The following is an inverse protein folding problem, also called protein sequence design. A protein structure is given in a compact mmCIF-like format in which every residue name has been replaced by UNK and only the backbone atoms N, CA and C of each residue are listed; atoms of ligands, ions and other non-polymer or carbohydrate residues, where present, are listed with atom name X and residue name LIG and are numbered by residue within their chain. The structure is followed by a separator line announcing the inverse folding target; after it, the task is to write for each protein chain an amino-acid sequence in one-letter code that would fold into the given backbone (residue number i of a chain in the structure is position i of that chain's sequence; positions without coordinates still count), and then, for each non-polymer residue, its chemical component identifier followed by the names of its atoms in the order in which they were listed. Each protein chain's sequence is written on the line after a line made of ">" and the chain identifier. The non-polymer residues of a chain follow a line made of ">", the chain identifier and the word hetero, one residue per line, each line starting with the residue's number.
data_IF_880753257129
#
_entry.id   IF_880753257129
#
_cell.length_a   1.000
_cell.length_b   1.000
_cell.length_c   1.000
_cell.angle_alpha   90.00
_cell.angle_beta   90.00
_cell.angle_gamma   90.00
#
_symmetry.space_group_name_H-M   'P 1'
#
loop_
_entity.id
_entity.type
_entity.pdbx_description
1 polymer ?
#
# COMPACT_ATOMS: atom_id res chain seq x y z
N UNK A 1 8.86 9.82 -18.66
CA UNK A 1 8.64 8.56 -18.78
C UNK A 1 7.53 8.60 -19.50
N UNK A 2 6.78 7.36 -19.90
CA UNK A 2 5.83 7.37 -21.05
C UNK A 2 4.68 5.96 -20.43
N UNK A 3 4.12 5.81 -20.53
CA UNK A 3 2.63 4.76 -19.87
C UNK A 3 2.25 3.84 -21.60
N UNK A 4 2.83 2.59 -21.64
CA UNK A 4 2.55 2.21 -23.04
C UNK A 4 1.51 0.63 -22.56
N UNK A 5 0.71 0.87 -21.58
CA UNK A 5 -0.86 0.28 -21.79
C UNK A 5 -1.21 1.22 -20.44
N UNK A 6 -2.70 0.67 -20.37
CA UNK A 6 -3.34 1.34 -19.68
C UNK A 6 -3.16 0.49 -18.38
N UNK A 7 -2.83 1.67 -17.55
CA UNK A 7 -2.29 1.06 -15.67
C UNK A 7 -3.29 2.27 -14.66
N UNK A 8 -3.49 1.69 -13.80
CA UNK A 8 -4.01 2.50 -12.40
C UNK A 8 -2.73 3.15 -12.19
N UNK A 9 -3.22 4.70 -11.34
CA UNK A 9 -2.31 5.40 -11.07
C UNK A 9 -2.76 5.19 -9.28
N UNK A 10 -1.78 5.08 -8.25
CA UNK A 10 -2.11 4.90 -6.92
C UNK A 10 -1.98 5.70 -5.85
N UNK A 11 -2.75 6.07 -4.56
CA UNK A 11 -2.17 6.78 -3.31
C UNK A 11 -0.58 6.20 -2.95
N UNK A 12 -0.32 4.78 -3.07
CA UNK A 12 0.22 4.31 -2.73
C UNK A 12 1.35 3.50 -3.31
N UNK A 13 2.81 3.02 -2.62
CA UNK A 13 3.57 1.81 -3.91
C UNK A 13 2.98 0.52 -4.24
N UNK A 14 1.55 0.05 -4.78
CA UNK A 14 1.12 -1.41 -4.48
C UNK A 14 -0.33 -1.25 -5.26
N UNK A 15 -0.34 -2.38 -5.23
CA UNK A 15 -1.72 -2.42 -5.97
C UNK A 15 -3.05 -2.79 -4.57
N UNK A 16 -2.69 -2.58 -3.45
CA UNK A 16 -2.51 -2.79 -2.10
C UNK A 16 -3.87 -1.07 -2.18
N UNK A 17 -3.42 0.00 -2.65
CA UNK A 17 -3.42 0.89 -2.17
C UNK A 17 -4.86 1.69 -3.32
N UNK A 18 -5.58 2.20 -2.80
CA UNK A 18 -6.80 3.42 -3.29
C UNK A 18 -6.02 3.33 -4.77
N UNK A 19 -7.49 3.49 -5.72
CA UNK A 19 -6.84 4.30 -7.23
C UNK A 19 -7.07 5.16 -6.56
N UNK A 20 -5.84 6.61 -7.51
CA UNK A 20 -6.10 7.71 -7.39
C UNK A 20 -5.89 8.26 -9.37
N UNK A 21 -6.18 7.52 -10.15
CA UNK A 21 -6.53 7.76 -11.47
C UNK A 21 -5.95 6.94 -12.37
N UNK A 22 -5.73 7.14 -13.96
CA UNK A 22 -5.86 6.21 -14.70
C UNK A 22 -5.02 6.61 -16.09
N UNK A 23 -3.84 5.95 -16.30
CA UNK A 23 -3.04 6.10 -17.05
C UNK A 23 -2.86 5.51 -18.97
N UNK A 24 -3.16 5.99 -19.83
CA UNK A 24 -3.23 5.51 -20.79
C UNK A 24 -1.86 5.56 -21.70
N UNK A 25 -1.75 4.52 -22.45
CA UNK A 25 -1.11 4.18 -23.30
C UNK A 25 -0.92 5.61 -24.37
N UNK A 26 0.77 6.07 -24.15
CA UNK A 26 1.32 7.53 -24.69
C UNK A 26 0.97 8.81 -23.72
N UNK A 27 0.50 7.95 -22.45
CA UNK A 27 0.74 9.71 -21.73
C UNK A 27 1.72 9.39 -21.04
N UNK A 28 2.03 11.15 -20.93
CA UNK A 28 3.50 11.41 -20.41
C UNK A 28 3.57 11.65 -18.61
N UNK A 29 4.29 11.58 -18.10
CA UNK A 29 4.65 12.09 -16.84
C UNK A 29 6.10 12.32 -16.65
N UNK A 30 6.50 12.94 -15.79
CA UNK A 30 7.65 13.48 -14.60
C UNK A 30 7.39 12.44 -13.77
N UNK A 31 8.77 11.53 -13.53
CA UNK A 31 8.99 11.10 -12.25
C UNK A 31 9.69 11.62 -11.61
N UNK A 32 9.45 11.76 -9.69
CA UNK A 32 9.82 12.77 -8.93
C UNK A 32 10.06 11.64 -7.76
N UNK A 33 10.07 10.77 -7.50
CA UNK A 33 10.30 9.90 -6.48
C UNK A 33 10.00 8.71 -7.01
N UNK A 34 10.30 7.49 -6.13
CA UNK A 34 10.14 5.77 -6.22
C UNK A 34 10.07 5.59 -4.83
N UNK A 35 9.65 4.10 -4.94
CA UNK A 35 9.99 3.13 -3.54
C UNK A 35 11.42 2.78 -3.38
N UNK A 36 11.58 2.02 -2.33
CA UNK A 36 12.63 1.92 -2.25
C UNK A 36 13.50 0.61 -2.87
N UNK A 37 12.76 -0.09 -3.99
CA UNK A 37 13.80 -0.82 -4.81
C UNK A 37 13.48 -0.85 -5.97
N UNK A 38 12.63 0.63 -6.08
CA UNK A 38 12.55 1.35 -7.78
C UNK A 38 11.46 0.41 -8.20
N UNK A 39 10.55 -0.46 -8.02
CA UNK A 39 9.46 -1.34 -8.41
C UNK A 39 7.81 -0.23 -8.37
N UNK A 40 7.56 0.72 -7.95
CA UNK A 40 6.61 2.07 -8.03
C UNK A 40 7.24 3.31 -7.69
N UNK A 41 6.77 4.35 -8.99
CA UNK A 41 7.55 5.58 -9.10
C UNK A 41 6.35 6.93 -8.66
N UNK A 42 6.69 7.36 -8.30
CA UNK A 42 5.76 8.69 -7.84
C UNK A 42 6.03 9.58 -8.85
N UNK A 43 4.84 9.75 -9.99
CA UNK A 43 4.87 11.03 -10.76
C UNK A 43 4.27 11.96 -10.81
N UNK A 44 4.05 12.98 -11.68
CA UNK A 44 3.30 13.94 -11.82
C UNK A 44 2.90 13.88 -13.18
N UNK A 45 1.47 13.04 -13.84
CA UNK A 45 0.83 13.11 -15.16
C UNK A 45 0.72 14.32 -15.73
N UNK A 46 0.85 14.67 -16.90
CA UNK A 46 1.06 16.04 -17.60
C UNK A 46 -0.21 16.12 -18.02
N UNK A 47 -1.23 15.42 -17.53
CA UNK A 47 -2.97 15.89 -17.90
C UNK A 47 -3.68 15.62 -16.52
N UNK A 48 -2.67 15.93 -15.35
CA UNK A 48 -3.43 16.18 -14.36
C UNK A 48 -2.53 16.94 -13.23
N UNK A 49 -2.98 18.18 -12.27
CA UNK A 49 -2.18 18.60 -11.86
C UNK A 49 -2.07 17.53 -10.38
N UNK A 50 -2.14 16.57 -9.73
CA UNK A 50 -1.38 15.66 -8.44
C UNK A 50 -0.63 14.48 -9.16
N UNK A 51 -0.01 14.16 -8.01
CA UNK A 51 0.77 13.18 -8.39
C UNK A 51 -0.24 11.51 -7.51
N UNK A 52 0.74 10.86 -8.20
CA UNK A 52 0.13 9.02 -7.81
C UNK A 52 1.26 8.39 -7.84
N UNK A 53 1.49 7.15 -7.80
CA UNK A 53 2.05 5.82 -7.82
C UNK A 53 1.84 5.01 -9.10
N UNK A 54 2.69 4.59 -9.54
CA UNK A 54 2.64 3.61 -10.68
C UNK A 54 3.99 2.52 -10.73
N UNK A 55 3.60 1.71 -11.28
CA UNK A 55 4.21 0.14 -11.30
C UNK A 55 5.30 0.85 -12.22
N UNK A 56 6.79 -0.12 -12.78
CA UNK A 56 7.16 0.27 -13.36
C UNK A 56 7.42 -0.32 -14.57
N UNK A 57 6.39 -1.50 -13.88
CA UNK A 57 6.24 -2.79 -15.19
C UNK A 57 4.89 -2.40 -16.49
N UNK A 58 4.82 -1.24 -16.07
CA UNK A 58 3.31 -0.74 -16.79
C UNK A 58 4.05 1.19 -18.01
N UNK A 59 5.27 1.11 -17.70
CA UNK A 59 6.34 2.47 -17.92
C UNK A 59 7.17 2.10 -18.96
N UNK A 60 8.01 3.23 -19.74
CA UNK A 60 9.10 3.48 -20.26
C UNK A 60 9.73 4.51 -19.61
N UNK A 61 11.04 4.49 -18.82
CA UNK A 61 11.62 5.88 -18.30
C UNK A 61 12.80 5.76 -18.93
N UNK A 62 12.91 6.91 -19.35
CA UNK A 62 13.77 7.74 -19.62
C UNK A 62 15.12 8.14 -18.74
N UNK A 63 16.18 7.69 -18.74
CA UNK A 63 17.22 7.93 -17.68
C UNK A 63 17.04 7.40 -16.41
N UNK A 64 17.80 7.10 -15.25
CA UNK A 64 18.10 6.29 -13.81
C UNK A 64 17.11 6.47 -12.60
N UNK A 65 15.98 5.42 -12.92
CA UNK A 65 15.07 6.00 -11.37
C UNK A 65 15.79 5.94 -10.17
N UNK A 66 17.28 5.65 -9.70
CA UNK A 66 17.72 5.59 -8.57
C UNK A 66 18.55 6.79 -8.49
N UNK A 67 18.16 8.10 -9.95
CA UNK A 67 18.81 9.03 -9.34
C UNK A 67 17.78 10.08 -8.32
N UNK A 68 16.59 9.73 -7.81
CA UNK A 68 15.74 9.92 -7.74
C UNK A 68 15.46 9.06 -6.38
N UNK A 69 14.94 10.20 -5.31
CA UNK A 69 14.89 10.08 -3.71
C UNK A 69 13.37 8.89 -3.68
N UNK A 70 14.07 8.40 -2.68
CA UNK A 70 13.00 7.49 -2.05
C UNK A 70 11.91 8.57 -1.64
N UNK A 71 10.69 8.25 -1.48
CA UNK A 71 9.56 8.84 -1.19
C UNK A 71 8.68 7.99 -0.47
N UNK A 72 7.97 8.65 0.63
CA UNK A 72 6.41 8.12 1.26
C UNK A 72 5.64 9.19 1.39
N UNK A 73 4.76 8.96 0.81
CA UNK A 73 3.21 9.52 0.49
C UNK A 73 2.68 9.42 1.56
N UNK A 74 1.86 10.70 2.10
CA UNK A 74 0.67 10.35 3.48
C UNK A 74 -0.16 10.16 2.94
N UNK A 75 -0.67 9.12 3.31
CA UNK A 75 -2.14 8.63 2.61
C UNK A 75 -3.20 9.99 2.64
N UNK A 76 -4.28 9.32 1.83
CA UNK A 76 -5.69 10.11 2.18
C UNK A 76 -6.30 10.11 3.00
N UNK A 77 -7.11 10.76 4.28
CA UNK A 77 -7.60 10.37 5.17
C UNK A 77 -9.10 10.72 5.31
N UNK A 78 -9.65 9.93 5.73
CA UNK A 78 -11.29 9.77 6.15
C UNK A 78 -11.45 9.88 7.26
N UNK A 79 -12.88 10.55 7.60
CA UNK A 79 -13.46 10.68 8.37
C UNK A 79 -14.68 9.98 8.86
N UNK A 80 -15.22 9.26 7.80
CA UNK A 80 -16.83 8.96 7.62
C UNK A 80 -16.68 7.58 8.27
N UNK A 81 -15.79 6.83 8.75
CA UNK A 81 -15.32 5.71 9.56
C UNK A 81 -14.34 5.78 10.47
N UNK A 82 -14.42 4.91 11.43
CA UNK A 82 -13.82 4.96 12.35
C UNK A 82 -12.71 3.65 12.48
N UNK A 83 -11.45 3.91 13.04
CA UNK A 83 -10.20 2.80 12.38
C UNK A 83 -10.96 1.55 13.42
N UNK A 84 -10.30 0.19 12.71
CA UNK A 84 -10.54 -1.21 12.90
C UNK A 84 -10.51 -1.46 14.56
N UNK A 85 -11.55 -2.17 15.42
CA UNK A 85 -11.16 -2.37 16.43
C UNK A 85 -11.28 -4.30 16.90
N UNK A 86 -10.30 -4.62 17.91
CA UNK A 86 -9.79 -5.48 18.31
C UNK A 86 -9.10 -5.96 17.51
N UNK A 87 -8.00 -5.41 17.07
CA UNK A 87 -6.96 -5.64 16.41
C UNK A 87 -6.10 -7.02 17.32
N UNK A 88 -5.49 -7.90 16.56
CA UNK A 88 -5.23 -8.82 17.70
C UNK A 88 -4.30 -9.59 16.47
N UNK A 89 -3.05 -10.12 17.03
CA UNK A 89 -2.15 -10.83 16.35
C UNK A 89 -1.80 -12.47 17.02
N UNK A 90 -1.54 -13.38 16.30
CA UNK A 90 -1.28 -14.74 16.74
C UNK A 90 -0.41 -15.14 16.14
N UNK A 91 0.86 -15.80 16.56
CA UNK A 91 2.01 -16.61 15.49
C UNK A 91 1.93 -18.07 16.21
N UNK A 92 1.98 -18.66 14.47
CA UNK A 92 2.43 -20.13 15.08
C UNK A 92 3.44 -21.35 14.05
N UNK A 93 4.25 -20.93 14.38
CA UNK A 93 5.47 -20.90 13.73
C UNK A 93 6.16 -19.47 12.65
N UNK A 94 6.25 -20.15 11.19
CA UNK A 94 6.74 -18.76 10.74
C UNK A 94 4.99 -18.08 10.06
N UNK A 95 4.11 -18.24 10.93
CA UNK A 95 2.60 -17.99 9.95
C UNK A 95 2.35 -17.20 11.16
N UNK A 96 2.02 -15.68 10.97
CA UNK A 96 1.34 -14.71 12.28
C UNK A 96 -0.05 -13.93 11.48
N UNK A 97 -1.19 -14.87 12.09
CA UNK A 97 -2.65 -14.36 11.97
C UNK A 97 -2.73 -13.10 12.74
N UNK A 98 -3.55 -12.46 11.64
CA UNK A 98 -3.69 -10.79 12.57
C UNK A 98 -5.01 -10.90 12.26
N UNK A 99 -6.53 -10.41 12.82
CA UNK A 99 -7.93 -10.48 12.90
C UNK A 99 -8.47 -9.30 13.74
N UNK A 100 -9.36 -8.60 13.00
CA UNK A 100 -10.03 -7.37 13.50
C UNK A 100 -11.78 -7.75 13.33
N UNK A 101 -12.34 -6.62 14.22
CA UNK A 101 -14.00 -6.41 13.73
C UNK A 101 -13.90 -6.02 12.77
N UNK A 102 -15.52 -6.18 11.76
CA UNK A 102 -15.60 -5.66 10.66
C UNK A 102 -15.82 -4.46 10.98
N UNK A 103 -15.43 -3.39 10.07
CA UNK A 103 -15.88 -2.11 10.22
C UNK A 103 -16.79 -2.28 9.68
N UNK A 104 -18.38 -1.42 9.81
CA UNK A 104 -20.19 -1.06 9.34
C UNK A 104 -19.72 0.23 8.89
N UNK A 105 -20.34 0.33 7.76
CA UNK A 105 -20.72 1.62 7.00
C UNK A 105 -21.97 1.86 6.08
N UNK A 106 -22.66 2.41 6.36
CA UNK A 106 -24.01 2.78 5.42
C UNK A 106 -23.92 3.88 4.68
N UNK A 107 -23.82 3.92 3.12
CA UNK A 107 -24.07 2.72 2.11
C UNK A 107 -22.42 1.66 2.35
N UNK A 108 -22.95 0.20 2.74
CA UNK A 108 -21.48 -0.28 2.55
C UNK A 108 -20.77 -0.16 1.40
N UNK A 109 -21.85 -0.21 0.38
CA UNK A 109 -20.82 0.26 -0.94
C UNK A 109 -19.53 1.18 -1.14
N UNK A 110 -19.42 1.92 -0.21
CA UNK A 110 -18.50 3.29 -0.37
C UNK A 110 -17.25 2.68 1.07
N UNK A 111 -17.25 1.06 1.65
CA UNK A 111 -16.29 0.22 2.19
C UNK A 111 -15.44 -0.08 0.34
N UNK A 112 -13.87 -0.22 0.61
CA UNK A 112 -13.23 -0.67 -0.10
C UNK A 112 -12.22 -1.78 0.54
N UNK A 113 -12.67 -2.06 1.83
CA UNK A 113 -11.98 -3.44 2.90
C UNK A 113 -10.71 -2.96 3.70
N UNK A 114 -9.94 -3.50 3.58
CA UNK A 114 -8.78 -3.31 4.46
C UNK A 114 -7.27 -3.35 4.07
N UNK A 115 -6.44 -2.11 4.22
CA UNK A 115 -5.08 -2.26 4.23
C UNK A 115 -4.09 -2.44 4.98
N UNK A 116 -3.36 -3.56 5.14
CA UNK A 116 -2.09 -3.42 6.22
C UNK A 116 -0.80 -3.17 5.33
N UNK A 117 0.08 -2.27 5.93
CA UNK A 117 1.14 -2.14 5.75
C UNK A 117 2.05 -2.35 7.13
N UNK A 118 2.95 -4.01 6.66
CA UNK A 118 3.92 -4.37 7.66
C UNK A 118 4.77 -4.72 7.18
N UNK A 119 6.30 -4.73 7.79
CA UNK A 119 7.50 -5.42 7.55
C UNK A 119 7.33 -6.76 8.19
N UNK A 120 7.89 -7.61 7.39
CA UNK A 120 7.96 -9.13 7.55
C UNK A 120 9.31 -9.65 7.61
N UNK A 121 9.51 -10.88 7.58
CA UNK A 121 10.93 -11.63 7.61
C UNK A 121 10.91 -12.73 6.71
N UNK A 122 11.62 -12.65 5.79
CA UNK A 122 11.73 -13.73 4.44
C UNK A 122 13.27 -13.95 4.29
N UNK A 123 13.16 -15.35 4.21
CA UNK A 123 14.41 -15.72 4.00
C UNK A 123 16.05 -14.58 4.72
N UNK A 124 15.49 -14.24 6.03
CA UNK A 124 16.43 -13.78 7.04
C UNK A 124 16.74 -12.34 6.44
N UNK A 125 15.40 -11.67 5.50
CA UNK A 125 15.66 -10.44 5.68
C UNK A 125 14.43 -10.21 5.82
N UNK A 126 14.08 -8.37 6.23
CA UNK A 126 13.06 -7.45 6.49
C UNK A 126 12.97 -7.04 5.32
N UNK A 127 11.59 -7.24 4.92
CA UNK A 127 10.63 -6.54 4.08
C UNK A 127 9.24 -5.67 4.20
N UNK A 128 9.14 -4.41 3.49
CA UNK A 128 8.18 -3.52 3.79
C UNK A 128 7.14 -4.61 2.78
N UNK A 129 5.73 -4.82 2.88
CA UNK A 129 4.74 -4.99 2.28
C UNK A 129 3.09 -4.48 2.23
N UNK A 130 2.83 -4.00 1.54
CA UNK A 130 1.32 -4.31 1.62
C UNK A 130 0.21 -4.33 0.95
N UNK A 131 -0.73 -5.42 1.70
CA UNK A 131 -1.90 -6.36 1.67
C UNK A 131 -3.31 -5.32 1.46
N UNK A 132 -4.30 -5.86 0.52
CA UNK A 132 -5.47 -5.43 0.67
C UNK A 132 -6.36 -6.45 1.12
N UNK A 133 -6.99 -6.87 1.43
CA UNK A 133 -8.37 -7.82 2.15
C UNK A 133 -9.79 -7.26 2.54
N UNK A 134 -10.58 -7.82 1.75
CA UNK A 134 -12.01 -7.30 2.32
C UNK A 134 -12.60 -8.60 3.45
N UNK A 135 -11.19 -9.36 4.18
CA UNK A 135 -12.08 -10.49 4.98
C UNK A 135 -11.70 -9.52 6.54
N UNK A 136 -11.79 -10.41 7.29
CA UNK A 136 -11.54 -9.38 8.68
C UNK A 136 -10.30 -9.86 9.22
N UNK A 137 -9.50 -10.87 8.57
CA UNK A 137 -8.19 -11.64 9.12
C UNK A 137 -7.33 -11.83 8.04
N UNK A 138 -5.97 -11.60 8.04
CA UNK A 138 -4.85 -11.91 7.15
C UNK A 138 -4.11 -13.27 8.05
N UNK A 139 -3.01 -13.80 7.05
CA UNK A 139 -1.84 -14.02 7.48
C UNK A 139 -0.83 -14.21 7.27
N UNK A 140 0.29 -13.51 7.36
CA UNK A 140 1.53 -13.39 7.01
C UNK A 140 2.37 -14.89 7.25
N UNK A 141 2.91 -15.20 6.05
CA UNK A 141 4.42 -15.90 6.66
C UNK A 141 5.56 -14.70 6.71
N UNK A 142 5.83 -14.88 7.96
CA UNK A 142 6.24 -14.24 8.84
C UNK A 142 7.88 -14.80 9.37
N UNK A 143 8.91 -15.10 9.50
CA UNK A 143 10.03 -16.22 9.76
C UNK A 143 10.48 -15.28 11.18
N UNK A 144 11.22 -16.33 11.72
CA UNK A 144 11.84 -15.63 12.75
C UNK A 144 13.55 -15.82 12.70
N UNK A 145 13.73 -15.85 11.84
CA UNK A 145 15.46 -15.51 11.10
C UNK A 145 16.21 -14.41 11.17
N UNK A 146 15.10 -13.22 10.98
CA UNK A 146 15.62 -11.99 11.17
C UNK A 146 16.18 -11.28 11.91
N UNK A 147 17.23 -10.73 12.50
CA UNK A 147 18.01 -9.93 13.28
C UNK A 147 16.79 -8.37 13.82
N UNK A 148 16.07 -8.17 12.81
CA UNK A 148 15.14 -7.14 13.23
C UNK A 148 13.65 -7.63 13.67
N UNK A 149 12.73 -6.61 13.97
CA UNK A 149 11.32 -7.00 14.39
C UNK A 149 10.21 -6.64 13.39
N UNK A 150 9.76 -7.88 13.29
CA UNK A 150 8.80 -7.19 12.63
C UNK A 150 7.34 -6.74 12.91
N UNK A 151 6.58 -5.90 12.24
CA UNK A 151 5.58 -5.07 12.59
C UNK A 151 4.58 -4.60 11.65
N UNK A 152 3.82 -4.20 11.80
CA UNK A 152 2.69 -3.52 11.18
C UNK A 152 1.32 -2.53 11.52
N UNK A 153 0.80 -1.94 10.37
CA UNK A 153 -0.46 -0.90 10.77
C UNK A 153 -1.54 -1.51 9.85
N UNK A 154 -2.70 -1.83 10.50
CA UNK A 154 -3.67 -1.40 9.74
C UNK A 154 -4.73 -0.77 9.62
N UNK A 155 -5.02 -0.44 8.56
CA UNK A 155 -6.42 0.67 8.10
C UNK A 155 -7.63 0.20 7.69
N UNK A 156 -8.82 0.63 7.85
CA UNK A 156 -10.13 0.37 7.46
C UNK A 156 -10.08 1.81 6.29
N UNK A 157 -10.43 0.87 5.04
CA UNK A 157 -10.39 1.36 3.66
C UNK A 157 -12.10 2.15 2.95
N UNK A 158 -12.33 3.39 2.71
CA UNK A 158 -13.43 3.67 2.65
C UNK A 158 -12.91 4.68 1.15
N UNK A 159 -13.81 5.32 0.10
CA UNK A 159 -13.85 5.56 -1.26
C UNK A 159 -13.12 7.04 -0.93
N UNK A 160 -13.26 7.80 -0.43
CA UNK A 160 -12.32 8.96 0.00
C UNK A 160 -10.80 8.75 0.66
N UNK A 161 -10.72 7.64 1.41
CA UNK A 161 -9.30 7.19 1.76
C UNK A 161 -9.46 6.54 3.04
N UNK A 162 -8.13 6.59 4.29
CA UNK A 162 -8.04 5.92 5.16
C UNK A 162 -8.27 6.17 6.60
N UNK A 163 -8.59 5.25 7.48
CA UNK A 163 -8.78 5.64 8.66
C UNK A 163 -7.38 6.11 9.09
N UNK A 164 -7.16 6.83 10.80
CA UNK A 164 -5.91 6.54 11.59
C UNK A 164 -5.57 4.96 11.58
N UNK A 165 -4.73 5.07 11.23
CA UNK A 165 -3.65 3.43 11.49
C UNK A 165 -4.01 2.65 12.91
N UNK A 166 -4.40 1.35 12.95
CA UNK A 166 -4.31 0.68 14.33
C UNK A 166 -2.78 0.00 14.23
N UNK A 167 -1.69 0.34 15.14
CA UNK A 167 -0.50 -0.80 15.67
C UNK A 167 -1.01 -2.40 15.87
N UNK A 168 -0.80 -3.23 15.00
CA UNK A 168 -1.03 -4.97 15.19
C UNK A 168 0.05 -4.94 15.81
N UNK A 169 -0.34 -5.21 17.44
CA UNK A 169 0.21 -6.26 18.58
C UNK A 169 0.71 -7.26 17.49
N UNK A 170 1.78 -6.92 17.13
CA UNK A 170 2.69 -8.34 16.57
C UNK A 170 3.54 -8.89 17.40
N UNK A 171 3.34 -10.03 17.30
CA UNK A 171 3.74 -11.12 17.98
C UNK A 171 5.22 -12.09 17.86
#
# INVERSE_FOLDING_TARGET
>A
MTAFMQAHCRYGPGTAYLHAGDLYPGDRAVVHNRNDNGTWLWILPEKQPWHCWVSTSVVEVEGDIFSVSVYYHPLPRTTFIGPPKNVQATRNGDQVKVTWDPVKYNPSYDLRGYLIEATICQNGFLFSTAVHTDSTSYTFTDETSCSGESGGVLYAVEKHGYTDPVVIPWP
#
